data_IF_186019848814
#
_entry.id   IF_186019848814
#
_cell.length_a   1.000
_cell.length_b   1.000
_cell.length_c   1.000
_cell.angle_alpha   90.00
_cell.angle_beta   90.00
_cell.angle_gamma   90.00
#
_symmetry.space_group_name_H-M   'P 1'
#
loop_
_entity.id
_entity.type
_entity.pdbx_description
1 polymer ?
#
# COMPACT_ATOMS: atom_id res chain seq x y z
N UNK A 1 -0.42 -31.05 -16.08
CA UNK A 1 -0.53 -29.72 -14.57
C UNK A 1 0.34 -29.17 -14.03
N UNK A 2 2.08 -29.25 -14.74
CA UNK A 2 2.97 -28.50 -13.97
C UNK A 2 3.20 -27.01 -14.27
N UNK A 3 2.61 -26.82 -15.50
CA UNK A 3 2.52 -25.28 -16.86
C UNK A 3 1.28 -24.26 -15.85
N UNK A 4 0.40 -25.11 -15.30
CA UNK A 4 -0.50 -24.28 -15.34
C UNK A 4 -0.11 -24.06 -13.72
N UNK A 5 0.12 -24.35 -12.59
CA UNK A 5 0.86 -24.02 -11.28
C UNK A 5 2.32 -22.59 -11.94
N UNK A 6 3.17 -23.08 -12.78
CA UNK A 6 4.04 -22.43 -13.02
C UNK A 6 3.79 -21.00 -12.88
N UNK A 7 2.90 -21.08 -14.25
CA UNK A 7 2.00 -19.38 -14.31
C UNK A 7 1.48 -18.83 -13.52
N UNK A 8 0.35 -19.82 -12.45
CA UNK A 8 -0.16 -19.11 -11.17
C UNK A 8 0.76 -18.62 -10.37
N UNK A 9 2.04 -19.02 -10.31
CA UNK A 9 2.99 -18.49 -9.52
C UNK A 9 3.72 -17.34 -9.62
N UNK A 10 4.13 -17.73 -10.95
CA UNK A 10 5.07 -16.55 -11.82
C UNK A 10 3.87 -15.04 -11.43
N UNK A 11 2.63 -15.14 -12.36
CA UNK A 11 1.49 -13.96 -12.04
C UNK A 11 1.30 -13.50 -10.72
N UNK A 12 1.34 -14.63 -9.50
CA UNK A 12 1.61 -14.01 -8.07
C UNK A 12 2.93 -13.30 -8.02
N UNK A 13 3.78 -13.75 -7.85
CA UNK A 13 5.02 -12.70 -7.74
C UNK A 13 5.37 -11.23 -8.76
N UNK A 14 4.74 -11.48 -9.96
CA UNK A 14 4.68 -10.28 -10.42
C UNK A 14 4.05 -9.33 -9.99
N UNK A 15 2.21 -9.83 -10.22
CA UNK A 15 1.69 -8.76 -9.02
C UNK A 15 2.20 -8.47 -7.57
N UNK A 16 2.58 -9.20 -7.06
CA UNK A 16 3.43 -8.34 -5.74
C UNK A 16 4.64 -7.79 -5.79
N UNK A 17 4.90 -7.86 -6.88
CA UNK A 17 6.05 -6.63 -7.31
C UNK A 17 5.59 -5.85 -7.55
N UNK A 18 4.58 -5.52 -8.21
CA UNK A 18 3.80 -4.14 -8.94
C UNK A 18 3.08 -3.53 -7.78
N UNK A 19 2.63 -4.34 -6.83
CA UNK A 19 1.93 -3.99 -5.67
C UNK A 19 2.70 -2.96 -4.68
N UNK A 20 3.82 -3.52 -4.45
CA UNK A 20 5.28 -3.10 -3.37
C UNK A 20 5.61 -1.72 -4.14
N UNK A 21 6.02 -1.79 -5.32
CA UNK A 21 6.06 -0.21 -5.93
C UNK A 21 5.20 0.51 -6.00
N UNK A 22 3.96 0.23 -6.41
CA UNK A 22 2.59 1.35 -6.07
C UNK A 22 2.93 1.53 -4.60
N UNK A 23 2.57 0.83 -3.41
CA UNK A 23 2.69 1.33 -2.28
C UNK A 23 4.01 1.69 -1.87
N UNK A 24 5.47 1.52 -2.49
CA UNK A 24 6.39 2.56 -1.97
C UNK A 24 6.30 3.98 -2.56
N UNK A 25 5.55 4.09 -4.19
CA UNK A 25 5.32 5.09 -4.62
C UNK A 25 4.05 6.30 -3.84
N UNK A 26 3.26 5.38 -3.14
CA UNK A 26 1.99 6.17 -2.15
C UNK A 26 2.78 6.59 -1.11
N UNK A 27 3.93 6.19 -0.30
CA UNK A 27 4.72 6.11 0.57
C UNK A 27 5.47 7.58 0.14
N UNK A 28 5.99 7.30 -0.82
CA UNK A 28 7.13 8.49 -1.00
C UNK A 28 6.74 10.00 -1.46
N UNK A 29 5.02 9.68 -1.81
CA UNK A 29 4.08 10.90 -2.20
C UNK A 29 3.98 11.31 -0.65
N UNK A 30 3.75 10.62 0.19
CA UNK A 30 2.97 11.14 1.76
C UNK A 30 4.58 11.57 2.66
N UNK A 31 5.62 10.80 2.36
CA UNK A 31 6.66 12.03 3.00
C UNK A 31 7.18 13.35 2.43
N UNK A 32 6.73 13.19 0.96
CA UNK A 32 7.40 14.77 0.58
C UNK A 32 5.95 15.22 0.65
N UNK A 33 5.14 15.29 1.37
CA UNK A 33 3.52 16.21 1.78
C UNK A 33 2.76 16.28 -0.02
N UNK A 34 3.21 15.46 -1.06
CA UNK A 34 2.04 15.31 -1.73
C UNK A 34 0.87 14.30 -1.32
N UNK A 35 0.83 13.63 -0.51
CA UNK A 35 -0.59 12.85 -0.26
C UNK A 35 0.04 13.46 1.60
N UNK A 36 -1.78 14.64 1.70
CA UNK A 36 -2.13 14.93 3.19
C UNK A 36 -2.50 13.67 3.67
N UNK A 37 -1.94 12.73 4.50
CA UNK A 37 -2.45 11.80 5.29
C UNK A 37 -3.51 12.63 6.50
N UNK A 38 -4.62 12.61 7.19
CA UNK A 38 -5.37 12.87 8.02
C UNK A 38 -4.54 12.52 9.60
N UNK A 39 -4.94 13.54 10.35
CA UNK A 39 -4.00 13.12 11.51
C UNK A 39 -4.83 12.02 12.07
N UNK A 40 -6.09 12.02 12.59
CA UNK A 40 -6.99 11.58 12.94
C UNK A 40 -6.91 9.56 12.36
N UNK A 41 -6.83 8.88 13.17
CA UNK A 41 -6.26 7.26 13.10
C UNK A 41 -7.77 6.78 11.71
N UNK A 42 -8.01 7.82 10.77
CA UNK A 42 -9.07 7.63 9.68
C UNK A 42 -8.38 7.09 8.33
N UNK A 43 -8.51 5.62 8.21
CA UNK A 43 -8.23 4.68 6.83
C UNK A 43 -8.72 5.61 5.83
N UNK A 44 -7.47 5.81 4.80
CA UNK A 44 -7.86 6.68 3.95
C UNK A 44 -7.74 5.78 2.61
N UNK A 45 -8.77 6.37 1.73
CA UNK A 45 -8.49 5.35 0.17
C UNK A 45 -7.98 6.04 -0.37
N UNK A 46 -6.38 5.02 -1.89
CA UNK A 46 -6.62 5.92 -2.77
C UNK A 46 -6.79 4.92 -4.05
N UNK A 47 -7.21 5.22 -5.10
CA UNK A 47 -6.97 4.45 -6.15
C UNK A 47 -5.65 4.81 -7.10
N UNK A 48 -5.05 3.86 -7.57
CA UNK A 48 -4.14 4.65 -8.84
C UNK A 48 -3.97 3.50 -9.99
N UNK A 49 -3.27 3.71 -11.12
CA UNK A 49 -3.04 3.26 -12.49
C UNK A 49 -2.09 2.33 -12.93
N UNK A 50 -1.19 1.75 -12.55
CA UNK A 50 -0.08 1.33 -13.17
C UNK A 50 -0.25 -0.02 -13.33
N UNK A 51 0.61 -0.31 -14.74
CA UNK A 51 1.29 -1.28 -15.85
C UNK A 51 -0.35 -2.06 -16.25
N UNK A 52 -1.32 -1.13 -16.61
CA UNK A 52 -2.28 -1.80 -17.37
C UNK A 52 -3.16 -1.89 -16.43
N UNK A 53 -3.20 -1.85 -15.04
CA UNK A 53 -4.19 -2.18 -14.04
C UNK A 53 -4.20 -0.86 -13.05
N UNK A 54 -5.72 -1.04 -12.21
CA UNK A 54 -6.29 -0.41 -11.09
C UNK A 54 -5.61 -0.96 -9.83
N UNK A 55 -5.26 -0.30 -9.46
CA UNK A 55 -4.65 -0.71 -7.71
C UNK A 55 -5.62 -0.15 -6.63
N UNK A 56 -6.31 -0.62 -5.57
CA UNK A 56 -6.73 0.49 -4.51
C UNK A 56 -5.85 0.06 -3.71
N UNK A 57 -5.29 0.95 -2.86
CA UNK A 57 -4.82 1.24 -1.81
C UNK A 57 -5.64 1.80 -0.46
N UNK A 58 -4.83 1.19 0.70
CA UNK A 58 -5.78 1.40 1.75
C UNK A 58 -4.43 2.05 2.31
N UNK A 59 -4.53 3.14 3.21
CA UNK A 59 -3.41 3.99 3.64
C UNK A 59 -4.30 4.22 5.32
N UNK A 60 -3.32 3.71 6.60
CA UNK A 60 -3.65 4.14 8.03
C UNK A 60 -2.46 4.19 8.39
N UNK A 61 -2.88 5.15 9.35
CA UNK A 61 -1.32 5.72 10.18
C UNK A 61 -1.47 5.36 11.77
N UNK A 62 -0.72 4.99 12.63
CA UNK A 62 -0.50 4.52 14.34
C UNK A 62 0.66 5.26 14.46
N UNK A 63 0.23 5.69 15.75
CA UNK A 63 1.55 6.19 16.99
C UNK A 63 2.50 5.41 17.41
N UNK A 64 3.39 5.97 17.27
CA UNK A 64 4.60 4.52 17.79
C UNK A 64 4.71 4.82 19.21
N UNK A 65 5.53 4.41 19.65
CA UNK A 65 5.46 4.48 21.38
C UNK A 65 6.35 5.87 21.32
N UNK A 66 7.29 6.36 20.59
CA UNK A 66 7.43 8.15 20.26
C UNK A 66 6.61 8.74 19.69
N UNK A 67 6.24 9.77 20.55
CA UNK A 67 5.00 10.66 19.96
C UNK A 67 5.51 11.63 18.95
N UNK A 68 6.97 11.43 18.63
CA UNK A 68 6.99 12.38 17.34
C UNK A 68 7.15 11.45 16.07
N UNK A 69 7.31 10.43 16.27
CA UNK A 69 7.40 9.53 15.15
C UNK A 69 5.66 8.78 14.62
N UNK A 70 5.19 9.34 13.32
CA UNK A 70 4.23 8.45 13.20
C UNK A 70 4.15 7.28 11.82
N UNK A 71 4.14 6.07 12.58
CA UNK A 71 3.94 4.70 11.43
C UNK A 71 2.75 4.51 10.32
N UNK A 72 3.17 4.46 9.29
CA UNK A 72 2.12 4.46 8.10
C UNK A 72 2.37 3.55 7.46
N UNK A 73 1.24 2.52 7.23
CA UNK A 73 0.87 1.39 6.44
C UNK A 73 0.14 1.67 5.97
N UNK A 74 0.86 1.30 4.28
CA UNK A 74 -0.29 0.96 2.64
C UNK A 74 0.03 -0.21 2.58
N UNK A 75 -1.15 -0.75 2.40
CA UNK A 75 -1.98 -1.87 1.58
C UNK A 75 -2.77 -1.92 -0.03
N UNK A 76 -2.01 -2.50 -0.82
CA UNK A 76 -2.49 -2.55 -2.06
C UNK A 76 -2.96 -3.76 -1.87
N UNK A 77 -4.34 -3.53 -2.71
CA UNK A 77 -5.42 -4.65 -3.56
C UNK A 77 -5.33 -4.01 -4.99
N UNK A 78 -5.39 -5.50 -5.51
CA UNK A 78 -5.38 -5.88 -6.75
C UNK A 78 -7.38 -5.12 -7.63
N UNK A 79 -8.01 -5.47 -6.66
CA UNK A 79 -9.64 -5.42 -6.25
C UNK A 79 -9.98 -4.59 -5.26
N UNK A 80 -11.00 -4.17 -5.96
CA UNK A 80 -12.02 -3.27 -4.66
C UNK A 80 -12.17 -3.74 -3.44
N UNK A 81 -11.40 -3.32 -2.22
CA UNK A 81 -11.66 -3.61 -0.97
C UNK A 81 -12.98 -4.35 -0.33
N UNK A 82 -13.55 -4.28 -1.22
CA UNK A 82 -15.64 -4.64 -0.76
C UNK A 82 -15.35 -6.47 -0.41
N UNK A 83 -14.93 -6.95 -1.31
CA UNK A 83 -14.83 -8.22 -0.87
C UNK A 83 -13.26 -8.87 0.22
N UNK A 84 -13.75 -9.92 1.50
CA UNK A 84 -12.44 -10.20 2.50
C UNK A 84 -11.16 -10.41 1.55
N UNK A 85 -10.80 -10.15 0.81
CA UNK A 85 -9.43 -10.16 -0.04
C UNK A 85 -8.38 -9.45 1.26
N UNK A 86 -7.55 -10.50 1.56
CA UNK A 86 -6.02 -9.86 1.86
C UNK A 86 -5.38 -8.90 0.70
N UNK A 87 -4.66 -7.99 1.41
CA UNK A 87 -3.77 -7.10 0.72
C UNK A 87 -3.04 -8.08 -0.55
N UNK A 88 -2.53 -7.32 -1.82
CA UNK A 88 -1.96 -7.71 -2.35
C UNK A 88 -0.11 -7.83 -2.00
N UNK A 89 0.05 -6.73 -1.35
CA UNK A 89 1.05 -6.25 -0.61
C UNK A 89 0.74 -5.16 0.33
N UNK A 90 1.63 -4.99 1.43
CA UNK A 90 1.52 -3.89 2.33
C UNK A 90 3.20 -3.61 2.55
N UNK A 91 2.99 -2.26 2.54
CA UNK A 91 4.42 -1.30 3.07
C UNK A 91 4.78 -0.72 3.82
N UNK A 92 5.83 -0.32 5.05
CA UNK A 92 5.39 0.40 6.37
C UNK A 92 6.01 1.52 6.33
N UNK A 93 5.81 3.00 6.62
CA UNK A 93 6.91 3.75 6.47
C UNK A 93 6.97 4.27 7.74
N UNK A 94 7.46 4.96 8.14
CA UNK A 94 7.49 6.08 9.64
C UNK A 94 8.28 7.15 9.58
N UNK A 95 7.46 8.04 10.12
CA UNK A 95 7.52 9.97 9.47
C UNK A 95 7.50 10.52 10.47
N UNK A 96 8.37 11.59 10.80
CA UNK A 96 8.87 12.28 11.96
C UNK A 96 7.51 13.32 11.71
N UNK A 97 7.42 13.81 12.79
CA UNK A 97 5.66 15.08 12.75
C UNK A 97 6.35 16.25 13.34
N UNK A 98 7.42 16.56 13.55
CA UNK A 98 8.17 17.34 14.03
C UNK A 98 8.97 18.30 12.49
N UNK A 99 8.60 17.65 11.63
CA UNK A 99 8.94 18.40 9.92
C UNK A 99 8.15 18.54 9.27
#
# INVERSE_FOLDING_TARGET
MAVSQRTRAMTYLHDKTIATMVGQQILNEIEVNLLAIPSDSVAMQKTTYMLGQTWYAHISTSNTQDLHIQKIIVCIFSHLPMTKHSPTACVKGYRNNDA
#
